data_IF_435607662841
#
_entry.id   IF_435607662841
#
_cell.length_a   1.000
_cell.length_b   1.000
_cell.length_c   1.000
_cell.angle_alpha   90.00
_cell.angle_beta   90.00
_cell.angle_gamma   90.00
#
_symmetry.space_group_name_H-M   'P 1'
#
loop_
_entity.id
_entity.type
_entity.pdbx_description
1 polymer ?
#
# COMPACT_ATOMS: atom_id res chain seq x y z
N UNK A 1 -9.08 9.42 -14.89
CA UNK A 1 -8.56 7.85 -13.90
C UNK A 1 -8.67 8.08 -12.60
N UNK A 2 -9.40 6.93 -11.98
CA UNK A 2 -10.15 7.21 -10.30
C UNK A 2 -9.15 6.66 -9.31
N UNK A 3 -8.80 8.35 -8.78
CA UNK A 3 -7.57 8.05 -7.48
C UNK A 3 -7.35 6.68 -6.74
N UNK A 4 -8.79 5.78 -6.45
CA UNK A 4 -8.55 4.72 -6.22
C UNK A 4 -7.93 3.65 -6.60
N UNK A 5 -7.60 3.61 -8.14
CA UNK A 5 -7.15 2.67 -9.30
C UNK A 5 -5.67 2.93 -8.67
N UNK A 6 -5.36 3.99 -8.81
CA UNK A 6 -3.88 4.47 -8.50
C UNK A 6 -3.43 3.98 -7.20
N UNK A 7 -4.15 4.35 -6.02
CA UNK A 7 -3.37 3.63 -4.86
C UNK A 7 -3.30 2.43 -4.60
N UNK A 8 -4.30 1.29 -5.80
CA UNK A 8 -3.65 -0.18 -5.25
C UNK A 8 -2.34 -0.58 -5.56
N UNK A 9 -1.96 0.46 -6.88
CA UNK A 9 -0.72 0.06 -7.65
C UNK A 9 0.19 0.31 -6.71
N UNK A 10 0.64 0.69 -5.63
CA UNK A 10 1.21 1.20 -4.34
C UNK A 10 1.73 0.22 -3.43
N UNK A 11 0.63 -0.29 -3.20
CA UNK A 11 -0.18 -1.46 -1.99
C UNK A 11 0.41 -2.63 -2.67
N UNK A 12 1.31 -3.32 -1.47
CA UNK A 12 1.89 -4.72 -2.02
C UNK A 12 0.67 -5.60 -1.24
N UNK A 13 0.71 -5.71 0.09
CA UNK A 13 -0.04 -5.61 0.88
C UNK A 13 -1.24 -5.26 1.81
N UNK A 14 -2.42 -6.18 2.12
CA UNK A 14 -2.89 -4.71 3.14
C UNK A 14 -3.77 -6.59 4.38
N UNK A 15 -3.34 -6.25 5.52
CA UNK A 15 -3.90 -7.24 6.13
C UNK A 15 -4.91 -6.51 7.50
N UNK A 16 -5.76 -6.81 7.74
CA UNK A 16 -6.43 -6.51 8.89
C UNK A 16 -6.45 -7.06 9.80
N UNK A 17 -5.75 -6.59 11.26
CA UNK A 17 -5.57 -7.35 12.12
C UNK A 17 -6.53 -7.09 13.27
N UNK A 18 -6.53 -7.83 14.11
CA UNK A 18 -7.21 -7.97 15.38
C UNK A 18 -7.45 -6.47 16.48
N UNK A 19 -7.92 -5.96 17.15
CA UNK A 19 -8.26 -4.87 17.88
C UNK A 19 -8.17 -3.16 16.81
N UNK A 20 -8.64 -3.22 15.11
CA UNK A 20 -8.48 -2.48 14.58
C UNK A 20 -7.55 -1.80 13.99
N UNK A 21 -6.49 -2.83 13.60
CA UNK A 21 -5.14 -2.15 13.58
C UNK A 21 -5.49 -2.24 11.72
N UNK A 22 -4.89 -1.76 10.86
CA UNK A 22 -4.99 -2.37 9.32
C UNK A 22 -2.89 -2.43 9.29
N UNK A 23 -2.87 -3.38 8.95
CA UNK A 23 -1.11 -3.58 8.43
C UNK A 23 -1.10 -3.25 6.78
N UNK A 24 -0.41 -2.37 6.48
CA UNK A 24 -0.29 -2.10 5.04
C UNK A 24 0.97 -1.85 4.78
N UNK A 25 1.29 -3.09 3.84
CA UNK A 25 3.14 -2.90 3.00
C UNK A 25 2.83 -2.37 1.47
N UNK A 26 3.73 -1.53 1.64
CA UNK A 26 3.65 -0.34 0.02
C UNK A 26 4.93 -1.08 -0.49
N UNK A 27 5.32 -0.73 -1.69
CA UNK A 27 6.23 -0.56 -2.45
C UNK A 27 7.05 0.08 -2.11
N UNK A 28 9.01 0.34 -2.35
CA UNK A 28 9.66 0.97 -2.01
C UNK A 28 9.34 2.06 -2.51
N UNK A 29 9.02 2.17 -3.94
CA UNK A 29 9.00 3.31 -4.79
C UNK A 29 7.55 4.66 -4.51
N UNK A 30 7.09 3.72 -3.56
CA UNK A 30 5.41 4.35 -3.29
C UNK A 30 5.45 5.93 -2.90
N UNK A 31 4.75 7.13 -3.81
CA UNK A 31 5.26 8.22 -3.02
C UNK A 31 4.22 8.63 -2.18
N UNK A 32 5.13 9.79 -1.46
CA UNK A 32 4.75 9.96 -0.37
C UNK A 32 2.56 10.44 0.30
N UNK A 33 2.75 10.57 -0.97
CA UNK A 33 0.88 11.08 -1.05
C UNK A 33 -0.07 9.31 -0.87
N UNK A 34 0.88 8.44 -1.16
CA UNK A 34 0.02 7.19 -0.63
C UNK A 34 -0.19 6.71 0.43
N UNK A 35 1.19 7.09 1.25
CA UNK A 35 0.98 7.03 2.73
C UNK A 35 -0.53 7.64 3.63
N UNK A 36 -0.60 8.79 2.90
CA UNK A 36 -1.84 9.64 3.28
C UNK A 36 -3.04 8.96 2.95
N UNK A 37 -3.22 8.64 1.53
CA UNK A 37 -4.34 8.39 1.43
C UNK A 37 -4.84 6.84 2.05
N UNK A 38 -3.72 5.96 2.39
CA UNK A 38 -3.58 4.61 3.23
C UNK A 38 -4.59 5.30 4.64
N UNK A 39 -3.47 6.34 5.04
CA UNK A 39 -4.06 6.86 6.55
C UNK A 39 -5.70 7.64 6.40
N UNK A 40 -5.88 8.21 5.23
CA UNK A 40 -7.32 8.71 4.74
C UNK A 40 -8.38 7.45 5.09
N UNK A 41 -7.97 6.55 4.43
CA UNK A 41 -8.64 5.15 4.20
C UNK A 41 -9.24 4.53 5.34
N UNK A 42 -7.77 4.10 6.22
CA UNK A 42 -7.69 2.93 6.95
C UNK A 42 -8.07 3.65 8.47
N UNK A 43 -7.84 5.09 8.37
CA UNK A 43 -7.91 5.78 9.95
C UNK A 43 -6.41 5.67 10.43
N UNK A 44 -6.54 5.84 11.93
CA UNK A 44 -5.03 5.72 13.16
C UNK A 44 -4.48 4.97 12.67
N UNK A 45 -5.28 3.66 13.32
CA UNK A 45 -4.64 2.72 13.19
C UNK A 45 -3.87 2.07 12.15
N UNK A 46 -3.93 2.40 11.20
CA UNK A 46 -2.88 1.95 9.95
C UNK A 46 -1.26 1.89 10.19
N UNK A 47 -0.78 0.99 10.36
CA UNK A 47 0.33 0.41 10.54
C UNK A 47 1.00 0.21 9.34
N UNK A 48 2.31 0.78 8.90
CA UNK A 48 3.23 0.51 7.58
C UNK A 48 4.08 0.01 7.72
N UNK A 49 4.45 -1.83 7.32
CA UNK A 49 4.89 -2.67 7.43
C UNK A 49 6.19 -2.32 6.19
N UNK A 50 7.69 -3.09 6.82
CA UNK A 50 8.73 -2.78 5.43
C UNK A 50 8.50 -2.77 4.29
N UNK A 51 8.93 -1.40 3.81
CA UNK A 51 8.19 -1.83 1.79
C UNK A 51 8.82 -3.02 1.47
N UNK A 52 8.41 -3.52 0.21
CA UNK A 52 8.73 -4.20 -0.25
C UNK A 52 9.21 -3.79 -1.60
N UNK A 53 10.75 -4.54 -2.25
CA UNK A 53 11.47 -3.85 -2.22
C UNK A 53 11.37 -4.40 -3.81
N UNK A 54 10.67 -5.41 -4.24
CA UNK A 54 10.16 -6.51 -5.30
C UNK A 54 8.75 -5.79 -5.99
N UNK A 55 9.31 -4.32 -6.82
CA UNK A 55 7.99 -4.07 -7.85
C UNK A 55 8.93 -4.82 -9.29
N UNK A 56 9.04 -6.09 -9.16
CA UNK A 56 9.28 -6.85 -10.58
C UNK A 56 8.27 -6.33 -11.57
N UNK A 57 8.18 -5.15 -11.51
CA UNK A 57 6.87 -4.79 -13.00
C UNK A 57 6.89 -6.41 -13.74
N UNK A 58 5.95 -7.29 -13.48
CA UNK A 58 5.58 -8.28 -14.58
C UNK A 58 5.69 -7.85 -16.04
N UNK A 59 6.30 -7.68 -16.37
CA UNK A 59 6.84 -6.84 -17.94
C UNK A 59 7.93 -7.58 -18.97
N UNK A 60 8.12 -8.91 -17.98
CA UNK A 60 9.64 -9.47 -18.95
C UNK A 60 9.14 -10.48 -18.73
N UNK A 61 8.47 -11.49 -18.85
CA UNK A 61 7.86 -12.93 -19.24
C UNK A 61 6.71 -13.59 -19.32
N UNK A 62 6.63 -13.03 -20.61
CA UNK A 62 6.31 -14.11 -21.46
C UNK A 62 6.16 -13.74 -23.51
#
# INVERSE_FOLDING_TARGET
MNENSMFGEWVASIERGECGFTYIRLFADAPNWVRNEAINRFGKGTVFLPPRQNRLLDSAAA
#
